data_IF_947638270050
#
_entry.id   IF_947638270050
#
_cell.length_a   1.000
_cell.length_b   1.000
_cell.length_c   1.000
_cell.angle_alpha   90.00
_cell.angle_beta   90.00
_cell.angle_gamma   90.00
#
_symmetry.space_group_name_H-M   'P 1'
#
loop_
_entity.id
_entity.type
_entity.pdbx_description
1 polymer ?
#
# COMPACT_ATOMS: atom_id res chain seq x y z
N UNK A 1 -9.34 -10.11 5.57
CA UNK A 1 -10.53 -10.28 5.66
C UNK A 1 -11.57 -10.39 4.84
N UNK A 2 -12.93 -10.72 4.03
CA UNK A 2 -13.30 -10.78 3.08
C UNK A 2 -14.04 -9.10 3.02
N UNK A 3 -14.31 -9.05 3.77
CA UNK A 3 -15.15 -7.60 4.30
C UNK A 3 -14.50 -6.62 3.98
N UNK A 4 -13.06 -6.33 3.98
CA UNK A 4 -12.08 -5.31 3.55
C UNK A 4 -10.89 -5.86 2.86
N UNK A 5 -11.13 -5.62 1.90
CA UNK A 5 -9.93 -6.68 1.67
C UNK A 5 -8.60 -5.71 0.58
N UNK A 6 -8.94 -4.29 0.84
CA UNK A 6 -8.02 -3.14 0.84
C UNK A 6 -7.16 -2.79 1.87
N UNK A 7 -8.00 -3.17 3.41
CA UNK A 7 -7.23 -3.23 4.57
C UNK A 7 -6.32 -4.51 4.15
N UNK A 8 -6.79 -5.43 4.15
CA UNK A 8 -5.98 -6.80 4.27
C UNK A 8 -4.37 -6.84 3.31
N UNK A 9 -4.74 -6.18 1.98
CA UNK A 9 -4.07 -6.23 0.98
C UNK A 9 -2.92 -5.13 1.70
N UNK A 10 -2.74 -4.01 2.17
CA UNK A 10 -2.03 -3.07 3.19
C UNK A 10 -1.12 -3.77 4.10
N UNK A 11 -2.04 -4.32 5.09
CA UNK A 11 -1.79 -5.01 5.74
C UNK A 11 -0.50 -6.37 5.60
N UNK A 12 -0.83 -6.88 4.64
CA UNK A 12 0.36 -7.53 4.18
C UNK A 12 1.46 -7.15 3.40
N UNK A 13 1.45 -6.18 2.55
CA UNK A 13 2.66 -5.30 1.64
C UNK A 13 2.95 -4.85 2.56
N UNK A 14 2.56 -4.09 3.88
CA UNK A 14 3.38 -3.48 5.62
C UNK A 14 3.98 -5.07 5.81
N UNK A 15 3.67 -5.93 6.45
CA UNK A 15 4.51 -6.91 6.78
C UNK A 15 5.73 -7.12 5.73
N UNK A 16 5.31 -7.25 4.54
CA UNK A 16 5.99 -8.02 3.50
C UNK A 16 7.72 -7.05 3.64
N UNK A 17 7.06 -5.30 3.35
CA UNK A 17 8.13 -3.99 3.36
C UNK A 17 9.14 -4.00 4.57
N UNK A 18 8.51 -4.61 5.68
CA UNK A 18 8.82 -4.36 7.45
C UNK A 18 10.40 -4.46 7.29
N UNK A 19 11.17 -4.99 6.78
CA UNK A 19 12.55 -5.68 6.65
C UNK A 19 13.36 -5.54 5.03
N UNK A 20 12.65 -5.42 3.83
CA UNK A 20 13.40 -5.08 3.02
C UNK A 20 12.76 -3.36 2.56
N UNK A 21 11.90 -2.63 2.88
CA UNK A 21 11.73 -1.34 2.33
C UNK A 21 11.04 -0.89 3.48
N UNK A 22 11.43 -0.18 4.70
CA UNK A 22 10.69 0.41 6.06
C UNK A 22 10.16 1.62 5.45
N UNK A 23 10.35 2.30 4.53
CA UNK A 23 9.67 3.63 4.01
C UNK A 23 8.74 2.95 3.66
N UNK A 24 8.42 2.23 2.52
CA UNK A 24 7.29 1.68 2.30
C UNK A 24 5.86 0.97 3.01
N UNK A 25 6.88 0.05 4.05
CA UNK A 25 6.05 -0.18 5.48
C UNK A 25 5.31 0.60 5.88
N UNK A 26 5.78 1.96 6.43
CA UNK A 26 5.63 2.84 7.23
C UNK A 26 4.27 3.79 6.06
N UNK A 27 4.18 3.94 5.18
CA UNK A 27 3.53 4.30 4.43
C UNK A 27 2.29 4.04 4.02
N UNK A 28 2.20 2.09 3.85
CA UNK A 28 1.23 1.38 4.07
C UNK A 28 0.57 1.40 5.29
N UNK A 29 1.46 1.41 6.54
CA UNK A 29 0.74 2.11 7.48
C UNK A 29 -0.64 2.99 7.59
N UNK A 30 0.30 3.78 6.99
CA UNK A 30 -0.33 5.15 6.99
C UNK A 30 -1.63 4.85 6.09
N UNK A 31 -1.66 4.30 4.96
CA UNK A 31 -2.70 3.76 4.39
C UNK A 31 -3.92 3.42 4.98
N UNK A 32 -3.89 2.59 5.82
CA UNK A 32 -4.24 1.53 6.56
C UNK A 32 -5.47 2.52 7.46
N UNK A 33 -4.26 3.48 8.87
CA UNK A 33 -5.18 4.33 9.33
C UNK A 33 -6.04 5.40 8.91
N UNK A 34 -5.21 5.52 7.25
CA UNK A 34 -6.33 6.95 6.33
C UNK A 34 -7.81 5.92 6.44
N UNK A 35 -7.57 4.48 5.86
CA UNK A 35 -8.75 4.10 5.08
C UNK A 35 -9.92 3.78 6.13
N UNK A 36 -9.37 2.86 7.41
CA UNK A 36 -9.99 3.13 8.77
C UNK A 36 -10.79 4.13 9.24
N UNK A 37 -10.36 5.49 9.03
CA UNK A 37 -10.93 6.92 9.27
C UNK A 37 -11.91 7.18 8.35
N UNK A 38 -11.43 7.07 7.08
CA UNK A 38 -12.64 7.22 6.01
C UNK A 38 -13.54 6.05 6.08
N UNK A 39 -13.68 4.85 6.46
CA UNK A 39 -14.65 3.64 6.59
C UNK A 39 -15.89 4.01 7.71
N UNK A 40 -14.88 4.96 8.97
CA UNK A 40 -15.24 5.51 10.29
C UNK A 40 -16.37 6.67 9.86
N UNK A 41 -16.48 7.54 9.50
CA UNK A 41 -16.87 8.70 9.11
C UNK A 41 -17.77 8.21 7.80
N UNK A 42 -17.89 7.22 6.90
CA UNK A 42 -19.05 6.60 6.56
C UNK A 42 -20.05 5.64 6.87
N UNK A 43 -19.47 4.78 7.51
CA UNK A 43 -20.28 3.94 8.34
C UNK A 43 -21.27 4.38 9.39
N UNK A 44 -20.76 5.62 10.28
CA UNK A 44 -21.24 6.76 11.29
C UNK A 44 -22.21 7.95 10.68
N UNK A 45 -21.95 7.75 9.58
CA UNK A 45 -22.65 9.74 9.18
C UNK A 45 -22.35 10.47 9.01
N UNK A 46 -21.03 10.70 9.83
CA UNK A 46 -20.44 11.84 10.26
C UNK A 46 -20.15 12.57 9.15
N UNK A 47 -20.38 13.99 9.64
CA UNK A 47 -20.47 15.08 8.73
C UNK A 47 -18.61 15.49 8.29
N UNK A 48 -17.95 15.69 7.44
CA UNK A 48 -16.77 16.17 7.58
C UNK A 48 -16.32 17.37 8.30
N UNK A 49 -15.39 17.62 8.98
CA UNK A 49 -14.68 18.69 9.50
C UNK A 49 -14.78 20.08 8.42
N UNK A 50 -14.54 21.17 8.84
CA UNK A 50 -14.30 21.85 8.08
C UNK A 50 -13.16 22.64 7.41
N UNK A 51 -11.56 22.18 8.12
CA UNK A 51 -10.67 21.59 8.43
C UNK A 51 -10.00 20.47 8.08
N UNK A 52 -10.36 19.64 6.50
CA UNK A 52 -10.71 18.76 6.29
C UNK A 52 -9.24 17.83 6.23
N UNK A 53 -8.37 17.68 7.37
CA UNK A 53 -7.11 17.18 7.88
C UNK A 53 -7.35 16.14 8.03
N UNK A 54 -5.75 15.05 8.21
CA UNK A 54 -6.28 14.19 8.72
C UNK A 54 -6.15 13.92 10.62
N UNK A 55 -5.68 15.16 10.95
CA UNK A 55 -5.11 15.03 12.50
C UNK A 55 -6.62 15.68 12.94
N UNK A 56 -7.73 16.49 12.21
CA UNK A 56 -9.32 16.64 12.80
C UNK A 56 -10.08 15.52 12.54
N UNK A 57 -9.94 15.05 11.79
CA UNK A 57 -11.04 13.57 11.27
C UNK A 57 -10.50 12.69 12.67
N UNK A 58 -9.18 12.38 12.73
CA UNK A 58 -9.39 11.84 14.07
C UNK A 58 -9.41 12.43 15.21
N UNK A 59 -9.37 13.39 15.51
CA UNK A 59 -9.80 13.97 16.58
C UNK A 59 -11.25 14.25 17.21
N UNK A 60 -12.10 14.64 15.58
CA UNK A 60 -13.55 14.52 15.79
C UNK A 60 -13.92 13.30 15.84
N UNK A 61 -13.29 11.65 15.45
CA UNK A 61 -13.46 10.48 15.54
C UNK A 61 -14.02 10.20 17.32
N UNK A 62 -12.48 11.04 18.18
CA UNK A 62 -11.80 10.84 19.45
C UNK A 62 -13.70 11.69 20.37
N UNK A 63 -13.48 12.95 19.91
CA UNK A 63 -14.76 13.52 20.32
C UNK A 63 -16.39 13.05 20.52
N UNK A 64 -16.45 12.81 19.27
CA UNK A 64 -17.71 11.87 19.06
C UNK A 64 -18.09 10.34 19.60
N UNK A 65 -17.03 10.19 20.29
CA UNK A 65 -17.10 8.94 21.37
C UNK A 65 -16.83 7.82 20.53
N UNK A 66 -16.57 7.43 19.20
CA UNK A 66 -16.44 6.67 17.90
C UNK A 66 -14.62 6.06 18.60
N UNK A 67 -13.91 6.92 18.41
CA UNK A 67 -12.33 6.43 19.10
C UNK A 67 -11.98 6.16 20.16
N UNK A 68 -11.82 5.01 20.75
CA UNK A 68 -10.73 5.30 21.60
C UNK A 68 -9.55 6.26 21.71
N UNK A 69 -9.54 6.72 22.89
CA UNK A 69 -8.27 7.52 23.40
C UNK A 69 -7.03 6.82 22.54
N UNK A 70 -6.80 5.90 23.68
CA UNK A 70 -5.51 4.84 22.64
C UNK A 70 -5.49 4.39 21.42
N UNK A 71 -6.69 4.67 20.78
CA UNK A 71 -6.72 4.16 19.49
C UNK A 71 -6.18 4.66 18.67
N UNK A 72 -6.94 6.80 19.48
CA UNK A 72 -6.89 7.84 18.69
C UNK A 72 -4.72 8.09 18.30
N UNK A 73 -4.20 7.79 19.57
CA UNK A 73 -2.90 7.73 20.04
C UNK A 73 -1.80 6.79 18.93
N UNK A 74 -2.69 5.64 18.54
CA UNK A 74 -2.50 4.74 17.44
C UNK A 74 -1.70 5.00 16.19
N UNK A 75 -3.50 5.81 16.05
CA UNK A 75 -3.66 6.70 14.48
C UNK A 75 -2.82 7.84 14.60
N UNK A 76 -2.68 8.57 15.18
CA UNK A 76 -1.81 10.29 15.38
C UNK A 76 -0.59 9.12 15.14
N UNK A 77 0.03 8.07 16.05
CA UNK A 77 1.63 7.92 15.76
C UNK A 77 2.22 7.31 14.20
N UNK A 78 0.82 6.65 13.83
CA UNK A 78 0.83 5.96 12.10
C UNK A 78 1.39 7.28 11.04
N UNK A 79 0.06 8.16 11.28
CA UNK A 79 0.14 9.79 10.66
C UNK A 79 1.42 10.22 10.70
N UNK A 80 2.08 10.44 12.25
CA UNK A 80 3.78 11.00 11.72
C UNK A 80 4.48 10.21 11.06
N UNK A 81 5.12 8.93 11.55
CA UNK A 81 5.83 8.19 10.76
C UNK A 81 5.35 7.79 9.09
N UNK A 82 4.13 7.75 8.72
CA UNK A 82 3.91 8.48 7.11
C UNK A 82 4.17 9.56 6.33
N UNK A 83 4.09 10.28 7.26
CA UNK A 83 4.56 11.90 7.10
C UNK A 83 6.10 11.82 7.10
N UNK A 84 6.70 11.07 7.70
CA UNK A 84 8.28 11.61 7.65
C UNK A 84 8.78 10.82 7.17
N UNK A 85 8.35 9.53 6.66
CA UNK A 85 8.10 8.33 4.92
C UNK A 85 8.07 9.33 4.08
N UNK A 86 6.97 9.51 3.94
CA UNK A 86 6.75 10.47 2.50
C UNK A 86 7.82 11.52 2.13
N UNK A 87 7.81 12.53 3.64
CA UNK A 87 8.40 14.05 2.75
C UNK A 87 9.63 13.94 3.31
N UNK A 88 10.30 12.64 4.26
CA UNK A 88 11.90 12.94 4.47
C UNK A 88 12.63 11.45 4.12
N UNK A 89 12.16 10.83 3.23
CA UNK A 89 12.64 9.57 2.88
C UNK A 89 12.88 8.61 3.88
N UNK A 90 12.44 8.99 4.85
CA UNK A 90 12.88 8.22 6.78
C UNK A 90 12.07 6.33 6.13
N UNK A 91 12.62 5.98 7.06
CA UNK A 91 12.04 4.09 6.89
C UNK A 91 13.24 3.72 8.07
N UNK A 92 12.64 3.01 8.96
CA UNK A 92 13.22 2.33 10.11
C UNK A 92 12.71 0.71 10.43
N UNK A 93 13.24 -0.06 10.54
CA UNK A 93 12.77 -1.62 10.63
C UNK A 93 12.03 -1.42 12.71
N UNK A 94 12.61 -1.00 13.01
CA UNK A 94 12.28 -0.97 14.78
C UNK A 94 10.85 -0.59 14.59
N UNK A 95 10.76 1.17 13.96
CA UNK A 95 9.63 1.88 14.10
C UNK A 95 8.53 1.05 13.61
N UNK A 96 8.79 0.35 12.37
CA UNK A 96 8.24 -0.35 11.56
C UNK A 96 7.65 -1.67 11.92
N UNK A 97 8.17 -2.05 12.82
CA UNK A 97 7.72 -3.42 13.32
C UNK A 97 6.89 -3.08 14.44
N UNK A 98 7.29 -1.95 15.25
CA UNK A 98 6.32 -1.15 16.70
C UNK A 98 4.85 -1.23 16.05
N UNK A 99 5.04 0.02 14.58
CA UNK A 99 4.09 0.62 14.62
C UNK A 99 2.88 -0.52 13.55
N UNK A 100 3.71 -1.86 12.86
CA UNK A 100 3.25 -2.46 12.57
C UNK A 100 2.00 -4.05 13.73
N UNK A 101 2.73 -3.75 14.97
CA UNK A 101 1.69 -4.38 15.84
C UNK A 101 0.65 -3.01 16.22
N UNK A 102 0.98 -2.21 16.58
CA UNK A 102 -0.03 -1.11 17.05
C UNK A 102 -1.44 -0.96 15.77
N UNK A 103 -0.43 -1.21 14.96
CA UNK A 103 -2.23 -1.17 13.40
C UNK A 103 -2.48 -2.66 13.45
N UNK A 104 -1.92 -3.51 14.13
CA UNK A 104 -2.77 -4.90 13.90
C UNK A 104 -3.67 -4.84 15.28
N UNK A 105 -3.62 -3.84 16.44
CA UNK A 105 -4.17 -3.94 17.61
C UNK A 105 -5.34 -2.87 16.58
N UNK A 106 -5.27 -1.92 16.15
CA UNK A 106 -5.95 -0.97 15.94
C UNK A 106 -6.99 -1.55 14.77
N UNK A 107 -6.59 -2.67 13.66
CA UNK A 107 -7.29 -3.43 12.94
C UNK A 107 -8.46 -4.63 13.18
N UNK A 108 -8.03 -4.92 14.33
CA UNK A 108 -8.23 -5.92 15.36
C UNK A 108 -10.04 -5.24 16.05
N UNK A 109 -9.77 -4.58 16.69
CA UNK A 109 -10.91 -3.48 16.96
C UNK A 109 -11.94 -2.49 15.53
N UNK A 110 -11.13 -2.63 14.93
CA UNK A 110 -12.14 -2.33 13.81
C UNK A 110 -12.71 -3.46 13.41
N UNK A 111 -12.46 -4.88 13.40
CA UNK A 111 -13.30 -5.78 12.80
C UNK A 111 -14.00 -6.17 13.74
N UNK A 112 -13.69 -6.09 14.66
CA UNK A 112 -15.04 -6.33 16.11
C UNK A 112 -15.83 -5.00 16.22
N UNK A 113 -15.79 -3.67 15.46
CA UNK A 113 -16.82 -2.88 15.89
C UNK A 113 -17.41 -3.01 14.68
N UNK A 114 -16.72 -2.94 13.22
CA UNK A 114 -17.52 -2.48 12.24
C UNK A 114 -17.40 -3.32 11.28
N UNK A 115 -16.44 -5.11 11.35
CA UNK A 115 -16.78 -6.02 10.84
C UNK A 115 -17.88 -7.25 10.85
N UNK A 116 -17.30 -8.38 10.67
CA UNK A 116 -18.36 -9.57 10.59
C UNK A 116 -18.37 -10.17 12.50
N UNK A 117 -19.84 -9.72 12.77
CA UNK A 117 -20.23 -10.16 14.09
C UNK A 117 -19.31 -11.51 14.72
N UNK A 118 -18.95 -12.23 14.01
CA UNK A 118 -18.08 -13.27 14.25
C UNK A 118 -16.73 -13.51 14.10
N UNK A 119 -16.31 -12.67 13.41
CA UNK A 119 -14.65 -12.15 13.91
C UNK A 119 -14.36 -12.65 15.30
N UNK A 120 -13.23 -13.37 14.32
CA UNK A 120 -12.31 -14.29 16.23
C UNK A 120 -10.67 -13.17 15.85
N UNK A 121 -10.54 -12.73 16.69
CA UNK A 121 -9.35 -12.19 17.17
C UNK A 121 -8.26 -13.40 17.14
N UNK A 122 -7.33 -13.32 15.44
CA UNK A 122 -6.00 -13.61 15.85
C UNK A 122 -5.03 -13.45 16.64
N UNK A 123 -3.72 -14.00 16.87
CA UNK A 123 -2.50 -13.63 17.45
C UNK A 123 -1.70 -12.97 16.72
N UNK A 124 -1.12 -12.10 16.77
CA UNK A 124 -0.57 -10.81 16.04
C UNK A 124 1.48 -11.84 16.17
N UNK A 125 1.76 -12.03 14.99
CA UNK A 125 2.90 -12.68 14.57
C UNK A 125 3.45 -12.11 13.96
N UNK A 126 4.81 -11.21 14.78
CA UNK A 126 5.82 -10.61 14.37
C UNK A 126 6.67 -10.77 13.14
N UNK A 127 6.61 -10.07 12.03
CA UNK A 127 7.59 -10.51 10.44
C UNK A 127 9.05 -11.05 10.96
N UNK A 128 9.63 -11.93 10.58
CA UNK A 128 10.72 -12.87 11.11
C UNK A 128 11.34 -11.99 9.33
N UNK A 129 12.71 -11.40 9.76
CA UNK A 129 13.39 -11.08 8.74
C UNK A 129 14.07 -12.52 7.80
N UNK A 130 14.01 -11.80 6.39
CA UNK A 130 13.74 -12.92 5.61
C UNK A 130 15.16 -13.21 5.34
N UNK A 131 15.72 -14.62 5.36
CA UNK A 131 16.65 -14.93 5.26
C UNK A 131 17.63 -14.35 3.55
N UNK A 132 18.89 -13.97 3.87
CA UNK A 132 19.68 -13.61 2.48
C UNK A 132 19.46 -14.98 1.34
N UNK A 133 19.11 -15.85 1.92
CA UNK A 133 18.99 -17.04 0.07
C UNK A 133 17.22 -16.32 0.26
N UNK A 134 16.31 -15.92 0.87
CA UNK A 134 14.99 -15.48 0.50
C UNK A 134 14.90 -14.04 -0.47
N UNK A 135 15.63 -13.11 -0.12
CA UNK A 135 16.32 -12.09 -0.94
C UNK A 135 16.46 -12.28 -2.56
N UNK A 136 17.08 -13.48 -2.41
CA UNK A 136 18.27 -13.62 -3.54
C UNK A 136 16.23 -14.46 -4.17
N UNK A 137 16.04 -15.24 -3.92
CA UNK A 137 14.62 -15.63 -4.90
C UNK A 137 13.47 -14.52 -5.10
N UNK A 138 13.16 -13.96 -4.05
CA UNK A 138 12.34 -12.61 -4.71
C UNK A 138 12.76 -12.02 -5.95
N UNK A 139 14.25 -11.19 -5.56
CA UNK A 139 14.71 -10.77 -6.31
C UNK A 139 14.91 -11.32 -7.81
N UNK A 140 14.86 -12.64 -8.08
CA UNK A 140 14.83 -13.91 -9.57
C UNK A 140 12.98 -13.99 -9.94
N UNK A 141 12.59 -13.74 -9.28
CA UNK A 141 11.01 -14.11 -9.38
C UNK A 141 10.93 -12.66 -9.65
N UNK A 142 11.15 -11.38 -9.33
CA UNK A 142 10.45 -9.93 -9.64
C UNK A 142 11.37 -9.20 -10.88
N UNK A 143 12.69 -10.08 -11.34
CA UNK A 143 13.18 -10.29 -12.63
C UNK A 143 12.41 -10.65 -13.59
N UNK A 144 12.31 -12.17 -13.07
CA UNK A 144 11.59 -13.06 -14.10
C UNK A 144 10.10 -12.08 -14.96
N UNK A 145 9.34 -11.72 -13.59
CA UNK A 145 8.13 -10.77 -14.02
C UNK A 145 8.43 -9.76 -14.87
N UNK A 146 9.41 -9.34 -14.77
CA UNK A 146 9.93 -7.59 -15.50
C UNK A 146 10.23 -7.84 -16.83
N UNK A 147 10.37 -9.30 -17.27
CA UNK A 147 11.45 -10.04 -18.31
C UNK A 147 10.20 -10.37 -19.16
N UNK A 148 8.97 -10.83 -18.44
CA UNK A 148 7.42 -11.59 -18.91
C UNK A 148 6.81 -10.70 -19.49
N UNK A 149 6.83 -9.37 -18.58
CA UNK A 149 5.99 -8.12 -18.76
C UNK A 149 6.72 -7.55 -20.10
N UNK A 150 7.89 -7.41 -20.67
CA UNK A 150 8.79 -6.82 -21.30
C UNK A 150 8.21 -7.33 -22.52
N UNK A 151 8.82 -8.43 -22.44
CA UNK A 151 8.31 -9.58 -23.75
C UNK A 151 7.11 -9.32 -23.84
N UNK A 152 6.00 -9.51 -23.58
CA UNK A 152 4.19 -9.19 -23.68
C UNK A 152 4.01 -7.82 -24.09
N UNK A 153 4.67 -7.14 -23.59
CA UNK A 153 4.59 -5.52 -23.98
C UNK A 153 5.30 -5.42 -25.88
N UNK A 154 6.18 -5.99 -25.78
CA UNK A 154 7.07 -6.34 -27.20
C UNK A 154 6.31 -7.02 -28.13
N UNK A 155 5.71 -8.26 -27.84
CA UNK A 155 4.95 -8.97 -28.38
C UNK A 155 3.85 -8.29 -29.09
N UNK A 156 2.75 -7.07 -28.06
CA UNK A 156 1.64 -6.58 -28.21
C UNK A 156 2.04 -5.09 -29.17
N UNK A 157 3.36 -4.73 -29.22
CA UNK A 157 3.54 -3.47 -30.08
C UNK A 157 3.98 -3.97 -31.50
N UNK A 158 4.87 -5.23 -31.44
CA UNK A 158 5.05 -5.85 -32.85
C UNK A 158 3.73 -5.87 -33.74
N UNK A 159 2.52 -7.05 -32.56
CA UNK A 159 1.38 -6.98 -33.46
C UNK A 159 0.75 -5.90 -33.83
N UNK A 160 0.52 -4.89 -32.95
CA UNK A 160 0.12 -3.44 -33.70
C UNK A 160 0.75 -2.40 -34.41
N UNK A 161 2.11 -3.02 -34.85
CA UNK A 161 3.23 -2.13 -35.63
C UNK A 161 2.20 -2.18 -37.46
N UNK A 162 2.05 -0.92 -38.17
CA UNK A 162 1.51 -1.66 -39.52
C UNK A 162 2.54 -2.31 -40.15
N UNK A 163 1.44 -3.22 -40.86
CA UNK A 163 2.13 -4.02 -41.59
C UNK A 163 3.02 -3.04 -43.03
N UNK A 164 3.73 -1.76 -43.01
CA UNK A 164 4.11 -1.33 -44.08
C UNK A 164 4.69 -2.63 -44.98
N UNK A 165 4.24 -2.79 -46.52
CA UNK A 165 4.87 -3.37 -47.22
C UNK A 165 6.13 -3.15 -47.80
N UNK A 166 6.83 -4.24 -48.17
CA UNK A 166 7.84 -4.26 -48.78
C UNK A 166 8.68 -3.02 -49.83
N UNK A 167 7.44 -2.41 -50.57
CA UNK A 167 7.57 -1.54 -51.65
C UNK A 167 7.68 -0.23 -50.83
N UNK A 168 6.93 -0.41 -50.01
CA UNK A 168 6.81 1.26 -48.83
C UNK A 168 7.83 1.54 -48.22
N UNK A 169 8.94 0.53 -48.09
CA UNK A 169 10.15 0.50 -47.56
C UNK A 169 11.34 0.70 -47.84
N UNK A 170 11.08 0.28 -49.43
CA UNK A 170 12.11 0.72 -50.51
C UNK A 170 12.06 1.97 -50.89
N UNK A 171 10.67 2.78 -51.06
CA UNK A 171 10.40 4.18 -51.18
C UNK A 171 10.87 5.20 -49.81
N UNK A 172 10.66 4.82 -48.92
CA UNK A 172 11.07 5.45 -48.07
C UNK A 172 12.55 5.69 -48.11
N UNK A 173 12.98 4.47 -48.50
CA UNK A 173 14.83 4.21 -47.98
C UNK A 173 14.84 5.09 -49.10
N UNK A 174 14.92 5.15 -50.33
CA UNK A 174 14.91 6.14 -51.36
C UNK A 174 15.10 7.89 -51.24
N UNK A 175 13.54 8.19 -50.74
CA UNK A 175 13.74 9.37 -50.23
C UNK A 175 14.82 10.06 -48.98
N UNK A 176 14.95 9.18 -48.23
CA UNK A 176 15.82 9.55 -47.35
C UNK A 176 17.52 9.30 -47.63
N UNK A 177 17.92 8.71 -48.80
CA UNK A 177 19.51 8.61 -49.41
C UNK A 177 19.56 10.10 -50.25
N UNK A 178 18.28 10.75 -51.17
CA UNK A 178 18.17 11.89 -51.86
C UNK A 178 17.87 12.99 -51.23
N UNK A 179 18.75 13.17 -49.74
CA UNK A 179 18.50 14.61 -49.50
C UNK A 179 20.44 14.62 -49.14
#
# INVERSE_FOLDING_TARGET
>A
SKDFPVLANFGKLAEQYCYSDANSCLIKLGMIGETIVNLMFTYDGIALPYENTAITRINTLMREGLLPRDLCDILHAIRKARNKATHENYGSVDEGKTLLQMTYSLCEWFMQTYGDWNYKNQQFVTPVEPSTTDYIKVDKENEKKIEDNLTKKAEKAAASAPKISQEERKKQSAVAAGN
#
